data_IF_651685017610
#
_entry.id   IF_651685017610
#
_cell.length_a   1.000
_cell.length_b   1.000
_cell.length_c   1.000
_cell.angle_alpha   90.00
_cell.angle_beta   90.00
_cell.angle_gamma   90.00
#
_symmetry.space_group_name_H-M   'P 1'
#
loop_
_entity.id
_entity.type
_entity.pdbx_description
1 polymer ?
#
# COMPACT_ATOMS: atom_id res chain seq x y z
N UNK A 1 -2.21 -21.92 -5.26
CA UNK A 1 -1.19 -21.08 -5.32
C UNK A 1 -1.95 -19.67 -5.75
N UNK A 2 -1.30 -18.64 -5.01
CA UNK A 2 -1.19 -17.51 -5.01
C UNK A 2 -0.71 -16.06 -6.25
N UNK A 3 -1.86 -15.98 -6.82
CA UNK A 3 -1.34 -14.93 -7.91
C UNK A 3 -0.60 -13.60 -7.37
N UNK A 4 0.28 -13.14 -7.38
CA UNK A 4 1.18 -12.17 -7.29
C UNK A 4 0.67 -10.80 -8.24
N UNK A 5 0.54 -10.00 -7.68
CA UNK A 5 0.30 -8.92 -8.79
C UNK A 5 1.67 -7.67 -8.45
N UNK A 6 1.49 -7.69 -9.58
CA UNK A 6 2.57 -5.98 -9.73
C UNK A 6 2.05 -4.61 -9.62
N UNK A 7 2.55 -4.38 -8.75
CA UNK A 7 2.36 -2.65 -8.13
C UNK A 7 3.21 -1.76 -8.58
N UNK A 8 3.09 -0.60 -9.24
CA UNK A 8 3.28 0.02 -10.16
C UNK A 8 3.41 1.54 -9.90
N UNK A 9 3.81 2.34 -8.80
CA UNK A 9 3.58 4.01 -8.86
C UNK A 9 4.11 4.68 -9.85
N UNK A 10 3.62 5.29 -11.11
CA UNK A 10 3.62 6.01 -12.27
C UNK A 10 3.38 7.51 -11.84
N UNK A 11 2.82 8.09 -10.55
CA UNK A 11 2.39 9.23 -10.06
C UNK A 11 2.05 9.78 -9.05
N UNK A 12 3.34 10.51 -8.25
CA UNK A 12 3.20 10.97 -6.43
C UNK A 12 3.29 12.29 -6.59
N UNK A 13 1.70 12.99 -5.84
CA UNK A 13 1.61 14.26 -6.01
C UNK A 13 1.27 14.20 -4.54
N UNK A 14 1.88 15.07 -3.86
CA UNK A 14 1.92 15.74 -2.33
C UNK A 14 0.71 16.70 -2.24
N UNK A 15 -0.56 16.53 -1.20
CA UNK A 15 -1.80 17.33 -1.16
C UNK A 15 -1.44 17.58 0.30
N UNK A 16 -2.19 18.72 0.51
CA UNK A 16 -2.57 19.07 1.78
C UNK A 16 -2.87 17.74 2.70
N UNK A 17 -1.92 17.37 3.61
CA UNK A 17 -2.52 16.31 4.47
C UNK A 17 -2.31 15.01 4.06
N UNK A 18 -1.49 15.05 2.78
CA UNK A 18 -1.52 13.63 2.23
C UNK A 18 -0.65 13.51 1.04
N UNK A 19 -0.24 12.26 0.24
CA UNK A 19 0.12 11.93 -0.89
C UNK A 19 -0.64 11.08 -1.56
N UNK A 20 -1.05 11.56 -2.74
CA UNK A 20 -1.65 10.98 -3.73
C UNK A 20 -0.97 9.94 -4.82
N UNK A 21 -1.27 8.44 -4.82
CA UNK A 21 -0.31 8.05 -5.70
C UNK A 21 -1.21 7.22 -6.58
N UNK A 22 -0.61 7.38 -8.30
CA UNK A 22 -1.48 6.82 -9.20
C UNK A 22 -0.71 5.31 -9.63
N UNK A 23 -1.22 4.68 -9.12
CA UNK A 23 -0.88 2.72 -9.57
C UNK A 23 -1.50 2.11 -10.50
N UNK A 24 -0.74 1.34 -11.39
CA UNK A 24 -0.90 0.79 -12.24
C UNK A 24 -0.60 -0.93 -11.46
N UNK A 25 -1.76 -1.39 -11.93
CA UNK A 25 -1.83 -2.63 -10.89
C UNK A 25 -2.13 -3.84 -11.81
N UNK A 26 -1.01 -5.21 -12.33
CA UNK A 26 -0.86 -5.69 -13.30
C UNK A 26 -1.13 -7.16 -12.79
N UNK A 27 -1.88 -7.72 -13.20
CA UNK A 27 -1.94 -9.45 -12.95
C UNK A 27 -0.82 -10.37 -13.36
N UNK A 28 0.01 -10.59 -12.65
CA UNK A 28 1.07 -12.07 -12.77
C UNK A 28 0.26 -13.01 -13.90
N UNK A 29 1.22 -13.38 -14.74
CA UNK A 29 0.78 -14.47 -15.82
C UNK A 29 -0.33 -14.51 -16.68
N UNK A 30 -1.13 -13.08 -16.38
CA UNK A 30 -2.57 -13.56 -17.19
C UNK A 30 -2.43 -12.36 -18.21
N UNK A 31 -3.42 -12.36 -19.13
CA UNK A 31 -3.62 -11.84 -20.14
C UNK A 31 -4.58 -10.64 -19.88
N UNK A 32 -4.59 -10.13 -18.61
CA UNK A 32 -5.62 -9.43 -17.95
C UNK A 32 -4.81 -7.86 -18.55
N UNK A 33 -5.83 -7.16 -18.17
CA UNK A 33 -5.50 -5.23 -18.78
C UNK A 33 -4.90 -4.99 -17.63
N UNK A 34 -4.12 -4.17 -17.72
CA UNK A 34 -3.76 -3.18 -16.25
C UNK A 34 -4.83 -1.97 -15.98
N UNK A 35 -4.86 -2.41 -14.15
CA UNK A 35 -5.95 -1.64 -13.83
C UNK A 35 -5.35 -0.16 -13.47
N UNK A 36 -5.99 0.66 -13.05
CA UNK A 36 -5.47 1.95 -12.25
C UNK A 36 -5.98 2.13 -11.44
N UNK A 37 -5.73 2.40 -9.78
CA UNK A 37 -5.76 2.56 -9.34
C UNK A 37 -5.46 4.06 -8.22
N UNK A 38 -5.99 4.68 -7.31
CA UNK A 38 -5.49 5.98 -6.35
C UNK A 38 -5.40 5.40 -5.27
N UNK A 39 -4.23 5.82 -4.68
CA UNK A 39 -3.95 5.15 -3.35
C UNK A 39 -3.63 6.93 -2.53
N UNK A 40 -4.42 7.16 -1.88
CA UNK A 40 -4.39 8.27 -0.72
C UNK A 40 -3.84 7.90 0.32
N UNK A 41 -2.26 8.26 0.75
CA UNK A 41 -1.59 8.19 1.80
C UNK A 41 -1.71 9.13 2.89
N UNK A 42 -2.25 9.37 4.12
CA UNK A 42 -2.34 10.54 5.20
C UNK A 42 -1.27 10.58 5.73
N UNK A 43 -0.61 11.80 6.07
CA UNK A 43 0.07 12.04 7.04
C UNK A 43 0.30 11.47 8.44
N UNK A 44 -1.04 11.41 8.75
CA UNK A 44 -1.20 10.62 9.75
C UNK A 44 -1.13 8.95 10.04
N UNK A 45 -1.03 8.25 8.88
CA UNK A 45 -0.82 7.02 8.95
C UNK A 45 0.58 6.86 8.26
N UNK A 46 1.24 8.06 7.32
CA UNK A 46 2.62 7.45 7.55
C UNK A 46 3.02 8.07 8.89
N UNK A 47 2.87 8.94 9.82
CA UNK A 47 3.36 8.83 10.85
C UNK A 47 2.89 7.76 11.90
N UNK A 48 2.51 7.25 11.64
CA UNK A 48 1.89 6.15 12.56
C UNK A 48 3.01 4.68 11.94
N UNK A 49 3.25 4.68 11.07
CA UNK A 49 3.49 3.23 10.33
C UNK A 49 4.90 3.43 10.27
N UNK A 50 5.60 4.96 10.64
CA UNK A 50 7.20 5.17 10.36
C UNK A 50 7.29 5.70 11.27
N UNK A 51 8.18 5.66 11.88
CA UNK A 51 8.72 6.14 13.63
C UNK A 51 9.73 7.53 13.20
N UNK A 52 10.38 7.08 12.24
CA UNK A 52 11.72 8.20 12.30
C UNK A 52 11.55 9.02 10.92
N UNK A 53 10.28 8.87 10.42
CA UNK A 53 10.21 10.09 8.72
C UNK A 53 11.44 9.09 7.94
N UNK A 54 12.25 8.25 8.13
CA UNK A 54 13.36 8.26 6.92
C UNK A 54 12.82 7.11 5.57
N UNK A 55 11.50 6.64 5.97
CA UNK A 55 11.09 5.68 4.67
C UNK A 55 10.31 6.75 3.79
N UNK A 56 10.36 6.66 2.21
CA UNK A 56 9.66 7.42 1.71
C UNK A 56 8.38 7.06 1.41
N UNK A 57 7.65 7.62 0.90
CA UNK A 57 6.33 8.04 1.30
C UNK A 57 5.79 6.54 0.05
N UNK A 58 6.31 6.45 -0.64
CA UNK A 58 5.80 5.43 -2.26
C UNK A 58 6.15 4.49 -1.35
N UNK A 59 7.46 4.08 -0.79
CA UNK A 59 7.30 2.38 -0.21
C UNK A 59 6.38 2.21 1.06
N UNK A 60 5.76 3.09 1.73
CA UNK A 60 4.76 3.22 2.59
C UNK A 60 3.67 2.43 1.57
N UNK A 61 3.14 3.39 0.26
CA UNK A 61 2.07 2.64 -0.33
C UNK A 61 2.32 1.76 -0.90
N UNK A 62 3.82 1.23 -1.15
CA UNK A 62 3.59 -0.30 -1.88
C UNK A 62 3.29 -1.23 -0.96
N UNK A 63 3.67 -0.61 0.61
CA UNK A 63 3.08 -1.43 1.63
C UNK A 63 1.93 -2.27 1.79
N UNK A 64 1.00 -1.05 2.08
CA UNK A 64 -0.36 -0.94 1.51
C UNK A 64 -0.92 -2.03 0.86
N UNK A 65 -0.65 -1.93 -0.33
CA UNK A 65 -1.07 -2.80 -1.56
C UNK A 65 -0.48 -3.77 -1.33
N UNK A 66 0.38 -4.38 -0.83
CA UNK A 66 1.26 -5.80 -0.77
C UNK A 66 0.41 -6.30 0.15
N UNK A 67 0.10 -5.50 1.28
CA UNK A 67 -0.79 -6.03 2.48
C UNK A 67 -2.49 -6.29 2.08
N UNK A 68 -2.83 -5.64 1.16
CA UNK A 68 -4.16 -5.45 0.80
C UNK A 68 -4.28 -6.80 -0.25
N UNK A 69 -3.17 -7.09 -1.08
CA UNK A 69 -3.18 -8.40 -1.93
C UNK A 69 -3.57 -9.99 -1.11
N UNK A 70 -3.03 -9.87 0.40
CA UNK A 70 -2.68 -10.98 0.61
C UNK A 70 -4.05 -11.28 1.69
N UNK A 71 -4.85 -10.03 1.89
CA UNK A 71 -6.44 -10.22 2.29
C UNK A 71 -7.61 -9.66 1.16
N UNK A 72 -7.39 -9.31 0.47
CA UNK A 72 -8.63 -9.13 -0.46
C UNK A 72 -8.16 -9.42 -1.97
N UNK A 73 -9.40 -9.67 -2.74
CA UNK A 73 -9.07 -10.25 -4.07
C UNK A 73 -8.51 -8.23 -4.70
N UNK A 74 -7.93 -8.08 -5.51
CA UNK A 74 -7.37 -6.85 -5.92
C UNK A 74 -8.63 -6.52 -6.77
N UNK A 75 -9.15 -7.39 -7.21
CA UNK A 75 -10.21 -6.84 -8.01
C UNK A 75 -11.10 -6.19 -7.42
N UNK A 76 -11.22 -6.33 -6.46
CA UNK A 76 -12.11 -5.95 -5.72
C UNK A 76 -12.33 -4.87 -4.94
N UNK A 77 -11.18 -4.45 -4.96
CA UNK A 77 -10.89 -3.11 -4.64
C UNK A 77 -11.18 -1.47 -4.81
N UNK A 78 -11.76 -1.32 -4.44
CA UNK A 78 -11.85 0.29 -4.90
C UNK A 78 -11.21 1.18 -6.00
N UNK A 79 -11.41 1.74 -6.65
CA UNK A 79 -10.77 2.39 -7.71
C UNK A 79 -9.72 3.57 -6.72
N UNK A 80 -10.04 4.22 -5.86
CA UNK A 80 -9.80 4.68 -4.73
C UNK A 80 -9.91 4.14 -3.60
N UNK A 81 -8.15 4.04 -3.02
CA UNK A 81 -8.06 3.23 -1.64
C UNK A 81 -7.50 4.82 -0.86
N UNK A 82 -8.30 4.64 0.60
CA UNK A 82 -7.42 5.30 0.90
C UNK A 82 -6.63 4.31 2.20
N UNK A 83 -5.48 5.03 2.60
CA UNK A 83 -4.56 4.22 4.11
C UNK A 83 -4.97 3.72 4.95
N UNK A 84 -6.58 4.21 5.19
CA UNK A 84 -6.69 3.81 6.46
C UNK A 84 -7.69 2.70 6.15
N UNK A 85 -8.20 2.23 4.72
CA UNK A 85 -8.85 1.23 4.45
C UNK A 85 -8.49 -0.13 4.86
N UNK A 86 -7.55 -0.39 4.98
CA UNK A 86 -6.95 -1.76 5.27
C UNK A 86 -7.27 -2.05 6.78
N UNK A 87 -6.77 -0.79 7.94
CA UNK A 87 -7.68 -0.82 9.18
C UNK A 87 -9.18 -1.24 9.00
N UNK A 88 -9.90 -0.59 8.60
CA UNK A 88 -11.16 -0.74 8.06
C UNK A 88 -11.81 -2.42 8.50
N UNK A 89 -11.48 -3.02 7.30
CA UNK A 89 -10.79 -4.34 7.30
C UNK A 89 -10.67 -5.19 8.32
N UNK A 90 -9.54 -5.27 9.02
CA UNK A 90 -8.63 -6.07 9.85
C UNK A 90 -7.47 -5.15 10.64
N UNK A 91 -8.57 -5.54 12.14
CA UNK A 91 -8.09 -4.60 13.18
C UNK A 91 -6.47 -4.54 13.19
N UNK A 92 -5.77 -5.91 13.05
CA UNK A 92 -4.46 -5.92 12.50
C UNK A 92 -3.37 -5.26 11.73
N UNK A 93 -4.45 -4.73 10.99
CA UNK A 93 -3.50 -4.37 9.84
C UNK A 93 -2.44 -3.25 10.41
N UNK A 94 -2.44 -2.45 10.96
CA UNK A 94 -1.42 -1.70 11.48
C UNK A 94 0.13 -2.17 11.63
N UNK A 95 -0.25 -3.04 12.53
CA UNK A 95 1.11 -3.62 12.64
C UNK A 95 1.72 -4.50 11.18
N UNK A 96 0.83 -5.34 10.62
CA UNK A 96 1.22 -6.17 9.65
C UNK A 96 1.76 -4.99 8.14
N UNK A 97 0.94 -4.20 8.49
CA UNK A 97 1.64 -3.16 7.32
C UNK A 97 2.87 -2.22 7.98
N UNK A 98 3.63 -1.61 8.82
CA UNK A 98 4.30 -1.58 9.51
C UNK A 98 5.76 -2.64 9.94
N UNK A 99 5.31 -3.77 9.51
CA UNK A 99 6.45 -4.86 9.92
C UNK A 99 6.59 -4.86 7.82
N UNK A 100 5.58 -4.65 6.93
CA UNK A 100 6.45 -4.54 5.56
C UNK A 100 6.89 -3.52 5.30
N UNK A 101 6.76 -2.91 5.97
CA UNK A 101 7.85 -1.27 5.74
C UNK A 101 8.85 -1.18 5.89
N UNK A 102 9.45 -1.78 7.05
CA UNK A 102 10.60 -2.09 7.59
C UNK A 102 10.59 -2.89 8.28
N UNK A 103 11.00 -4.56 7.46
CA UNK A 103 11.39 -5.83 8.42
C UNK A 103 12.62 -5.94 8.76
N UNK A 104 13.61 -4.76 8.03
CA UNK A 104 15.35 -4.99 8.77
C UNK A 104 15.06 -4.35 10.42
N UNK A 105 14.27 -3.84 10.52
CA UNK A 105 13.96 -3.37 11.83
C UNK A 105 13.52 -4.55 13.03
N UNK A 106 12.63 -5.31 12.27
CA UNK A 106 12.52 -6.08 13.06
C UNK A 106 13.54 -7.49 13.15
N UNK A 107 13.59 -7.71 12.13
CA UNK A 107 15.18 -8.39 12.39
C UNK A 107 15.94 -8.49 13.18
N UNK A 108 16.65 -6.92 13.25
CA UNK A 108 17.52 -6.86 14.49
C UNK A 108 17.54 -6.87 15.58
N UNK A 109 16.13 -6.70 15.79
CA UNK A 109 15.68 -6.94 17.43
C UNK A 109 15.99 -8.07 18.45
#
# INVERSE_FOLDING_TARGET
MTMAHTFKIIQEQEEDGCWMFKVEVEPQGEASPVRLRLLRLSWEDYDLWVRDGTVEPAAVGLAILKYLETCCEIADLPERIDSSYPRRREPQADGAIAALIDPVMFREQ
#
